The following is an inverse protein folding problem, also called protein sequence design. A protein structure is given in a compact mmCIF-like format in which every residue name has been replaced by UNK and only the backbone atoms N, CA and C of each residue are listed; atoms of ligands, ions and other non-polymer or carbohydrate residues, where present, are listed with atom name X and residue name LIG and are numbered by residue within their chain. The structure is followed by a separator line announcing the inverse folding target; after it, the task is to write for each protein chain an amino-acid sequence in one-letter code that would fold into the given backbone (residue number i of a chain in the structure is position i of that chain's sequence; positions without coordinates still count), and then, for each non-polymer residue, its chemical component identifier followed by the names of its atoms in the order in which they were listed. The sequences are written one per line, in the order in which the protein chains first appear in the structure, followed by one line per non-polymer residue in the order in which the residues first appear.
data_IF_158642687771
#
_entry.id   IF_158642687771
#
_cell.length_a   1.000
_cell.length_b   1.000
_cell.length_c   1.000
_cell.angle_alpha   90.00
_cell.angle_beta   90.00
_cell.angle_gamma   90.00
#
_symmetry.space_group_name_H-M   'P 1'
#
loop_
_entity.id
_entity.type
_entity.pdbx_description
1 polymer ?
#
# COMPACT_ATOMS: atom_id res chain seq x y z
N UNK A 1 -7.05 32.87 12.53
CA UNK A 1 -7.25 31.40 12.92
C UNK A 1 -6.12 29.86 12.33
N UNK A 2 -5.19 29.60 12.91
CA UNK A 2 -4.57 28.33 12.41
C UNK A 2 -5.60 27.54 11.78
N UNK A 3 -5.42 27.33 10.20
CA UNK A 3 -6.22 25.65 9.72
C UNK A 3 -5.12 24.52 10.74
N UNK A 4 -6.32 23.84 11.26
CA UNK A 4 -5.45 22.44 12.65
C UNK A 4 -5.63 21.43 11.04
N UNK A 5 -4.46 20.27 10.80
CA UNK A 5 -4.01 19.58 10.57
C UNK A 5 -5.46 18.39 10.05
N UNK A 6 -6.78 18.40 11.02
CA UNK A 6 -7.48 17.79 11.02
C UNK A 6 -8.28 18.40 10.08
N UNK A 7 -8.48 19.66 9.85
CA UNK A 7 -9.45 19.96 8.96
C UNK A 7 -8.99 20.08 7.41
N UNK A 8 -7.81 20.32 7.17
CA UNK A 8 -7.20 19.96 5.81
C UNK A 8 -7.55 18.11 5.89
N UNK A 9 -7.54 17.56 6.34
CA UNK A 9 -7.14 15.58 6.49
C UNK A 9 -8.57 15.33 5.79
N UNK A 10 -9.96 15.94 6.77
CA UNK A 10 -11.04 15.82 6.20
C UNK A 10 -11.49 16.44 5.08
N UNK A 11 -11.10 17.61 4.49
CA UNK A 11 -11.33 18.45 3.24
C UNK A 11 -10.72 17.30 2.10
N UNK A 12 -9.17 16.86 2.41
CA UNK A 12 -8.98 15.84 1.68
C UNK A 12 -9.33 14.73 1.38
N UNK A 13 -10.44 13.96 2.19
CA UNK A 13 -10.71 12.69 2.27
C UNK A 13 -12.11 12.83 1.66
N UNK A 14 -13.30 14.27 1.82
CA UNK A 14 -13.93 14.48 1.35
C UNK A 14 -14.31 14.28 -0.32
N UNK A 15 -12.84 14.85 -1.01
CA UNK A 15 -12.39 15.59 -2.28
C UNK A 15 -12.28 14.10 -2.98
N UNK A 16 -11.76 13.19 -2.45
CA UNK A 16 -11.10 12.16 -2.51
C UNK A 16 -12.47 10.90 -2.37
N UNK A 17 -13.22 11.16 -1.80
CA UNK A 17 -14.95 10.47 -1.75
C UNK A 17 -14.40 8.79 -1.03
N UNK A 18 -13.46 9.23 0.14
CA UNK A 18 -12.73 8.19 1.27
C UNK A 18 -13.56 7.79 1.99
N UNK A 19 -14.51 6.41 1.85
CA UNK A 19 -14.96 5.77 3.07
C UNK A 19 -14.49 5.76 4.20
N UNK A 20 -15.09 5.49 5.53
CA UNK A 20 -14.69 5.10 6.60
C UNK A 20 -14.50 3.75 6.63
N UNK A 21 -15.49 3.14 5.29
CA UNK A 21 -14.79 1.73 5.66
C UNK A 21 -13.40 1.40 5.21
N UNK A 22 -13.30 2.02 3.77
CA UNK A 22 -12.04 1.89 3.43
C UNK A 22 -10.59 2.13 4.39
N UNK A 23 -10.51 3.52 4.83
CA UNK A 23 -10.01 3.92 6.19
C UNK A 23 -9.93 2.75 7.03
N UNK A 24 -10.86 1.89 7.74
CA UNK A 24 -11.06 0.82 8.70
C UNK A 24 -10.16 -0.75 7.77
N UNK A 25 -10.42 -0.48 6.63
CA UNK A 25 -9.68 -1.41 5.98
C UNK A 25 -8.10 -1.30 5.78
N UNK A 26 -7.61 -0.27 5.58
CA UNK A 26 -6.41 0.15 5.49
C UNK A 26 -5.64 0.25 6.47
N UNK A 27 -6.17 0.82 7.64
CA UNK A 27 -5.79 0.71 9.18
C UNK A 27 -5.74 -1.30 9.92
N UNK A 28 -6.09 -2.02 9.01
CA UNK A 28 -5.92 -3.56 9.75
C UNK A 28 -5.12 -4.02 8.84
N UNK A 29 -4.79 -3.40 7.37
CA UNK A 29 -3.54 -4.05 6.97
C UNK A 29 -2.35 -3.24 7.42
N UNK A 30 -2.27 -2.11 7.39
CA UNK A 30 -1.10 -1.37 8.23
C UNK A 30 -0.68 -2.07 9.92
N UNK A 31 -1.87 -2.43 10.79
CA UNK A 31 -1.60 -3.26 12.11
C UNK A 31 -1.32 -4.86 11.73
N UNK A 32 -1.81 -5.33 10.91
CA UNK A 32 -1.00 -6.54 10.39
C UNK A 32 0.45 -6.51 9.67
N UNK A 33 0.83 -5.55 9.05
CA UNK A 33 2.13 -5.27 9.03
C UNK A 33 2.91 -5.22 10.09
N UNK A 34 2.54 -4.34 11.13
CA UNK A 34 3.22 -4.35 12.15
C UNK A 34 3.45 -5.23 12.58
N UNK A 35 2.32 -5.75 13.41
CA UNK A 35 2.52 -7.11 13.69
C UNK A 35 3.44 -7.97 12.98
N UNK A 36 3.63 -8.11 11.80
CA UNK A 36 4.62 -8.98 10.49
C UNK A 36 6.16 -8.90 10.77
N UNK A 37 6.06 -7.26 10.89
CA UNK A 37 7.68 -6.61 11.41
C UNK A 37 8.11 -7.47 12.70
N UNK A 38 7.48 -7.22 13.31
CA UNK A 38 7.41 -7.31 15.11
C UNK A 38 8.03 -8.81 15.12
N UNK A 39 7.13 -9.64 14.28
CA UNK A 39 7.55 -11.40 13.94
C UNK A 39 8.75 -11.12 13.27
N UNK A 40 9.36 -10.44 12.42
CA UNK A 40 10.80 -10.65 11.76
C UNK A 40 11.59 -10.29 13.22
N UNK A 41 11.66 -9.54 13.50
CA UNK A 41 12.59 -8.72 14.14
C UNK A 41 12.69 -9.50 16.09
N UNK A 42 11.53 -10.18 16.28
CA UNK A 42 11.93 -11.09 17.30
C UNK A 42 12.12 -12.58 17.16
N UNK A 43 12.90 -12.61 15.27
CA UNK A 43 13.16 -14.05 15.03
C UNK A 43 11.97 -15.09 14.73
N UNK A 44 10.94 -14.86 15.04
CA UNK A 44 9.63 -16.06 14.58
C UNK A 44 9.34 -15.95 13.26
N UNK A 45 9.53 -15.33 12.50
CA UNK A 45 9.54 -15.34 10.80
C UNK A 45 10.96 -14.68 10.66
N UNK A 46 10.56 -14.98 9.04
CA UNK A 46 11.92 -14.53 7.78
C UNK A 46 10.88 -13.51 7.04
N UNK A 47 12.02 -12.43 6.70
CA UNK A 47 11.95 -11.54 5.53
C UNK A 47 11.12 -12.13 4.58
N UNK A 48 10.11 -11.69 3.95
CA UNK A 48 9.63 -11.87 2.62
C UNK A 48 10.51 -11.76 1.22
N UNK A 49 10.93 -12.15 1.06
CA UNK A 49 11.85 -12.19 -0.12
C UNK A 49 10.90 -11.50 -1.55
N UNK A 50 11.87 -10.79 -2.39
CA UNK A 50 11.33 -10.13 -3.23
C UNK A 50 10.47 -11.22 -4.42
N UNK A 51 9.47 -11.75 -4.82
CA UNK A 51 8.92 -12.50 -5.19
C UNK A 51 8.18 -12.34 -6.82
N UNK A 52 8.66 -10.78 -7.30
CA UNK A 52 8.32 -10.00 -8.57
C UNK A 52 9.63 -10.70 -9.28
N UNK A 53 8.84 -11.13 -10.23
CA UNK A 53 9.95 -11.81 -11.50
C UNK A 53 10.75 -10.40 -12.04
N UNK A 54 12.05 -10.85 -11.68
CA UNK A 54 12.72 -10.07 -12.13
C UNK A 54 12.23 -9.37 -13.69
N UNK A 55 12.65 -8.42 -14.28
CA UNK A 55 12.16 -7.70 -15.56
C UNK A 55 12.35 -8.62 -16.81
N UNK A 56 13.43 -9.08 -16.77
CA UNK A 56 13.53 -10.02 -17.70
C UNK A 56 12.86 -11.35 -17.79
N UNK A 57 12.42 -11.98 -16.93
CA UNK A 57 11.37 -13.06 -16.65
C UNK A 57 9.53 -12.27 -16.89
N UNK A 58 9.75 -10.85 -17.14
CA UNK A 58 8.14 -10.35 -17.29
C UNK A 58 7.98 -10.45 -18.79
N UNK A 59 7.26 -11.29 -18.94
CA UNK A 59 6.33 -11.56 -20.43
C UNK A 59 6.17 -10.39 -21.17
N UNK A 60 6.93 -9.60 -21.71
CA UNK A 60 6.14 -8.54 -22.23
C UNK A 60 6.00 -8.91 -23.73
N UNK A 61 4.61 -8.76 -23.96
CA UNK A 61 4.06 -9.32 -25.34
C UNK A 61 4.11 -7.57 -25.76
N UNK A 62 4.85 -7.50 -27.01
CA UNK A 62 5.00 -6.40 -27.98
C UNK A 62 4.35 -6.89 -29.13
N UNK A 63 3.01 -6.12 -29.50
CA UNK A 63 2.44 -6.17 -30.90
C UNK A 63 3.14 -5.07 -31.88
N UNK A 64 3.58 -5.39 -32.66
CA UNK A 64 4.02 -4.48 -33.82
C UNK A 64 2.91 -4.48 -34.45
N UNK A 65 3.08 -3.27 -35.10
CA UNK A 65 2.14 -2.90 -36.11
C UNK A 65 2.64 -2.41 -37.41
N UNK A 66 3.18 -3.62 -38.48
CA UNK A 66 3.55 -2.54 -39.51
C UNK A 66 2.94 -1.47 -40.26
N UNK A 67 3.51 -0.27 -40.42
CA UNK A 67 2.73 0.50 -41.35
C UNK A 67 2.95 0.32 -42.33
#
# INVERSE_FOLDING_TARGET
MSTLISDKLDKVLKENKVTSSEISNVKKYIEALRIYDSLINSGVAKPRGNNLLSRDKVFSSKINFNR
#
